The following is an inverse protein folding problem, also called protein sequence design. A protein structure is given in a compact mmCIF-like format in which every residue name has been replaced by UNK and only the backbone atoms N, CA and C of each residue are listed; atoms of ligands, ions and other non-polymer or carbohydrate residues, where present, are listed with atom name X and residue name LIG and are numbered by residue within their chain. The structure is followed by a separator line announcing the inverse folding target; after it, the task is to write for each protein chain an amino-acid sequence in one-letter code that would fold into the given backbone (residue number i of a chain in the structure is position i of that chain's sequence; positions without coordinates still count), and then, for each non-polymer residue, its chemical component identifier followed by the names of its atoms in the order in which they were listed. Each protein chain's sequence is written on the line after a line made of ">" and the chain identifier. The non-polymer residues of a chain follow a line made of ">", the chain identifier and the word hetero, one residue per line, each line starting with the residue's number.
data_IF_739920171084
#
_entry.id   IF_739920171084
#
_cell.length_a   1.000
_cell.length_b   1.000
_cell.length_c   1.000
_cell.angle_alpha   90.00
_cell.angle_beta   90.00
_cell.angle_gamma   90.00
#
_symmetry.space_group_name_H-M   'P 1'
#
loop_
_entity.id
_entity.type
_entity.pdbx_description
1 polymer ?
#
# COMPACT_ATOMS: atom_id res chain seq x y z
N UNK A 1 -11.72 72.14 59.14
CA UNK A 1 -12.10 72.19 58.11
C UNK A 1 -11.32 71.20 57.27
N UNK A 2 -11.67 70.46 57.01
CA UNK A 2 -10.37 69.81 55.88
C UNK A 2 -11.29 69.39 54.90
N UNK A 3 -10.40 70.12 53.89
CA UNK A 3 -11.26 69.78 52.24
C UNK A 3 -10.11 68.39 51.82
N UNK A 4 -10.89 66.99 51.28
CA UNK A 4 -10.94 66.03 51.15
C UNK A 4 -10.67 66.45 49.75
N UNK A 5 -9.37 66.65 48.61
CA UNK A 5 -9.47 66.23 47.51
C UNK A 5 -9.39 64.57 47.08
N UNK A 6 -10.63 64.30 46.28
CA UNK A 6 -10.36 62.85 45.95
C UNK A 6 -9.90 63.15 44.05
N UNK A 7 -8.89 62.51 44.38
CA UNK A 7 -8.47 62.18 42.91
C UNK A 7 -9.16 61.14 42.14
N UNK A 8 -10.06 61.44 41.21
CA UNK A 8 -10.62 60.67 40.45
C UNK A 8 -9.77 60.13 39.50
N UNK A 9 -9.22 59.24 39.49
CA UNK A 9 -8.46 58.57 38.33
C UNK A 9 -9.26 58.15 37.42
N UNK A 10 -9.61 58.92 36.09
CA UNK A 10 -9.88 58.45 34.99
C UNK A 10 -9.34 57.16 34.13
N UNK A 11 -9.44 56.09 34.56
CA UNK A 11 -8.91 55.15 33.44
C UNK A 11 -9.38 55.37 32.32
N UNK A 12 -7.87 55.94 31.85
CA UNK A 12 -7.80 56.01 29.71
C UNK A 12 -7.75 54.19 29.30
N UNK A 13 -8.50 53.42 29.88
CA UNK A 13 -8.78 52.10 29.09
C UNK A 13 -8.79 51.89 27.52
N UNK A 14 -8.52 52.42 26.97
CA UNK A 14 -8.44 52.66 25.58
C UNK A 14 -7.03 52.64 25.07
N UNK A 15 -6.23 52.88 25.54
CA UNK A 15 -4.88 53.33 25.87
C UNK A 15 -4.18 52.41 25.86
N UNK A 16 -4.51 51.44 27.24
CA UNK A 16 -3.87 50.13 27.82
C UNK A 16 -4.55 49.21 26.65
N UNK A 17 -5.28 49.19 26.39
CA UNK A 17 -5.82 47.94 25.33
C UNK A 17 -4.72 47.95 23.91
N UNK A 18 -5.01 49.37 23.04
CA UNK A 18 -3.81 49.51 22.02
C UNK A 18 -2.78 49.24 22.36
N UNK A 19 -1.83 49.48 23.31
CA UNK A 19 -0.58 49.07 23.63
C UNK A 19 -0.34 47.48 24.03
N UNK A 20 -1.20 46.55 24.43
CA UNK A 20 -1.49 45.47 24.88
C UNK A 20 -1.70 44.78 23.51
N UNK A 21 -2.80 45.11 22.53
CA UNK A 21 -2.70 44.45 21.50
C UNK A 21 -1.38 44.31 20.41
N UNK A 22 -0.91 46.10 20.30
CA UNK A 22 0.68 45.84 19.93
C UNK A 22 1.82 45.44 19.98
N UNK A 23 2.05 45.14 21.77
CA UNK A 23 2.98 44.12 22.35
C UNK A 23 2.73 42.65 21.54
N UNK A 24 1.29 42.21 21.81
CA UNK A 24 0.85 40.65 21.22
C UNK A 24 1.27 40.69 19.87
N UNK A 25 1.12 41.62 19.10
CA UNK A 25 1.00 41.67 17.83
C UNK A 25 2.74 41.04 17.59
N UNK A 26 3.26 42.15 18.20
CA UNK A 26 4.79 41.90 17.71
C UNK A 26 5.47 40.70 18.58
N UNK A 27 5.07 40.08 19.34
CA UNK A 27 5.58 38.72 20.08
C UNK A 27 4.60 37.67 19.40
N UNK A 28 3.83 37.43 18.83
CA UNK A 28 3.29 37.13 17.73
C UNK A 28 4.03 36.98 16.10
N UNK A 29 4.33 38.32 15.92
CA UNK A 29 4.95 38.36 14.58
C UNK A 29 6.61 37.17 15.43
N UNK A 30 7.23 37.63 16.01
CA UNK A 30 8.39 37.23 16.31
C UNK A 30 8.50 35.49 16.83
N UNK A 31 7.57 34.86 17.25
CA UNK A 31 6.83 33.65 16.76
C UNK A 31 6.77 32.91 15.81
N UNK A 32 6.07 33.54 14.60
CA UNK A 32 5.86 33.13 13.18
C UNK A 32 6.91 33.42 12.89
N UNK A 33 7.96 34.19 12.39
CA UNK A 33 9.13 34.63 12.06
C UNK A 33 10.15 33.36 12.48
N UNK A 34 10.33 32.95 13.67
CA UNK A 34 11.03 32.08 13.85
C UNK A 34 10.67 30.45 14.40
N UNK A 35 9.14 30.37 14.35
CA UNK A 35 8.59 29.33 14.53
C UNK A 35 8.21 28.72 13.12
N UNK A 36 7.97 29.04 12.35
CA UNK A 36 7.51 28.87 10.76
C UNK A 36 8.73 27.79 10.03
N UNK A 37 10.20 28.89 9.81
CA UNK A 37 11.11 27.96 9.27
C UNK A 37 11.75 26.81 10.15
N UNK A 38 11.21 26.85 11.28
CA UNK A 38 11.82 25.15 11.76
C UNK A 38 10.66 24.52 11.59
N UNK A 39 9.71 24.92 11.93
CA UNK A 39 8.15 23.90 11.34
C UNK A 39 8.34 22.97 9.57
N UNK A 40 8.39 24.33 9.19
CA UNK A 40 8.75 23.94 7.96
C UNK A 40 9.57 22.86 6.89
N UNK A 41 11.04 23.24 7.50
CA UNK A 41 11.95 21.89 7.38
C UNK A 41 11.54 20.79 7.75
N UNK A 42 10.97 20.73 9.36
CA UNK A 42 10.74 19.62 9.80
C UNK A 42 9.18 18.86 8.97
N UNK A 43 8.83 19.54 8.42
CA UNK A 43 7.71 19.05 7.23
C UNK A 43 8.21 18.08 6.30
N UNK A 44 8.92 19.02 5.48
CA UNK A 44 9.85 19.02 4.48
C UNK A 44 10.33 17.55 4.33
N UNK A 45 11.14 17.51 5.62
CA UNK A 45 11.78 16.25 5.93
C UNK A 45 10.97 15.00 6.34
N UNK A 46 9.58 15.45 6.74
CA UNK A 46 8.84 14.51 7.04
C UNK A 46 7.86 13.70 5.71
N UNK A 47 8.21 15.07 4.72
CA UNK A 47 7.79 14.57 3.66
C UNK A 47 8.37 13.80 2.55
N UNK A 48 9.41 13.75 2.56
CA UNK A 48 11.10 13.52 1.66
C UNK A 48 10.83 11.73 2.06
N UNK A 49 11.07 11.49 3.31
CA UNK A 49 10.79 10.49 4.12
C UNK A 49 10.44 9.42 3.71
N UNK A 50 8.67 10.14 3.46
CA UNK A 50 7.22 9.49 3.21
C UNK A 50 7.50 9.56 1.79
N UNK A 51 8.16 9.86 0.70
CA UNK A 51 8.27 9.88 -0.92
C UNK A 51 9.27 8.73 -0.70
N UNK A 52 10.26 8.62 -0.30
CA UNK A 52 11.28 7.45 -0.35
C UNK A 52 10.34 6.18 0.45
N UNK A 53 10.00 6.38 0.55
CA UNK A 53 9.25 5.21 1.78
C UNK A 53 7.80 4.85 0.79
N UNK A 54 7.27 5.47 0.01
CA UNK A 54 6.62 5.16 -1.44
C UNK A 54 7.26 4.39 -2.45
N UNK A 55 8.25 5.05 -2.21
CA UNK A 55 9.04 4.50 -3.92
C UNK A 55 9.50 2.88 -3.65
N UNK A 56 9.89 2.53 -1.76
CA UNK A 56 10.56 1.28 -1.17
C UNK A 56 9.43 -0.04 -1.39
N UNK A 57 8.47 0.63 -0.85
CA UNK A 57 6.95 -0.06 -0.78
C UNK A 57 6.29 -0.48 -2.02
N UNK A 58 6.46 0.41 -3.12
CA UNK A 58 5.85 0.09 -4.22
C UNK A 58 6.93 -0.62 -5.13
N UNK A 59 8.20 -0.57 -4.89
CA UNK A 59 9.13 -1.43 -5.42
C UNK A 59 9.59 -2.62 -4.85
N UNK A 60 9.14 -2.81 -3.55
CA UNK A 60 9.44 -3.99 -2.64
C UNK A 60 8.70 -5.72 -3.85
N UNK A 61 7.40 -5.39 -4.13
CA UNK A 61 6.76 -6.56 -5.09
C UNK A 61 8.10 -7.42 -5.91
N UNK A 62 8.17 -6.34 -7.12
CA UNK A 62 8.38 -6.80 -8.06
C UNK A 62 10.27 -7.20 -7.99
N UNK A 63 10.76 -6.53 -6.79
CA UNK A 63 12.15 -7.24 -6.44
C UNK A 63 12.05 -8.28 -5.69
N UNK A 64 11.24 -8.51 -5.05
CA UNK A 64 11.27 -9.87 -4.45
C UNK A 64 10.75 -10.94 -5.66
N UNK A 65 9.72 -10.51 -5.94
CA UNK A 65 9.79 -11.33 -7.64
C UNK A 65 11.07 -12.00 -8.27
N UNK A 66 11.94 -11.17 -8.82
CA UNK A 66 12.85 -11.13 -8.98
C UNK A 66 14.04 -11.80 -7.74
N UNK A 67 14.06 -12.09 -7.44
CA UNK A 67 15.16 -12.26 -5.91
C UNK A 67 16.47 -11.15 -6.18
N UNK A 68 15.78 -9.60 -6.12
CA UNK A 68 16.80 -8.70 -6.37
C UNK A 68 16.81 -8.33 -4.43
N UNK A 69 18.38 -7.64 -4.64
CA UNK A 69 18.60 -7.19 -2.58
C UNK A 69 17.27 -6.18 -2.38
N UNK A 70 16.48 -5.85 -1.15
CA UNK A 70 15.46 -4.86 -1.19
C UNK A 70 15.93 -3.44 -1.01
N UNK A 71 15.53 -2.56 -1.19
CA UNK A 71 15.95 -1.15 -1.36
C UNK A 71 15.69 -0.66 0.33
N UNK A 72 16.72 -0.24 0.55
CA UNK A 72 16.74 0.87 1.63
C UNK A 72 16.47 2.25 1.37
N UNK A 73 16.20 2.97 2.57
CA UNK A 73 16.75 4.85 2.33
C UNK A 73 17.73 5.31 1.84
N UNK A 74 18.69 4.64 2.41
CA UNK A 74 20.18 5.36 1.81
C UNK A 74 20.45 4.99 0.14
N UNK A 75 20.11 3.89 -0.54
CA UNK A 75 20.11 3.82 -1.50
C UNK A 75 18.90 4.12 -2.58
N UNK A 76 17.75 4.71 -1.99
CA UNK A 76 17.04 5.96 -2.54
C UNK A 76 17.65 6.68 -2.49
N UNK A 77 17.61 7.48 -1.42
CA UNK A 77 18.40 8.61 -1.16
C UNK A 77 19.53 9.31 -2.24
N UNK A 78 20.56 8.12 -2.58
CA UNK A 78 21.68 7.98 -3.44
C UNK A 78 21.57 8.30 -4.70
N UNK A 79 20.20 7.49 -5.23
CA UNK A 79 19.66 7.07 -6.29
C UNK A 79 19.07 8.47 -6.82
N UNK A 80 18.35 8.90 -6.03
CA UNK A 80 17.21 9.92 -7.01
C UNK A 80 18.25 11.49 -5.96
N UNK A 81 19.10 11.51 -5.69
CA UNK A 81 20.06 12.31 -5.02
C UNK A 81 19.21 13.58 -3.70
N UNK A 82 18.43 13.08 -3.05
CA UNK A 82 17.59 13.81 -1.87
C UNK A 82 18.81 14.70 -1.14
N UNK A 83 18.55 15.90 -0.87
CA UNK A 83 19.27 16.13 0.22
C UNK A 83 19.91 15.19 1.38
N UNK A 84 21.31 15.12 1.63
CA UNK A 84 21.53 14.33 2.54
C UNK A 84 21.49 14.96 4.28
N UNK A 85 20.28 14.52 5.10
CA UNK A 85 19.66 14.43 6.08
C UNK A 85 19.58 13.32 7.24
N UNK A 86 19.80 13.10 8.25
CA UNK A 86 19.50 12.34 9.25
C UNK A 86 18.67 11.08 8.63
N UNK A 87 18.90 10.13 8.12
CA UNK A 87 18.30 9.05 7.60
C UNK A 87 17.51 8.14 8.84
N UNK A 88 16.56 8.22 9.30
CA UNK A 88 16.51 7.25 10.30
C UNK A 88 16.35 5.37 9.56
N UNK A 89 17.01 4.72 10.67
CA UNK A 89 16.85 3.67 10.27
C UNK A 89 15.23 2.55 9.47
N UNK A 90 15.87 1.98 8.45
CA UNK A 90 14.76 1.64 7.54
C UNK A 90 14.94 -0.71 7.94
N UNK A 91 13.22 -0.89 8.06
CA UNK A 91 13.41 -2.33 8.31
C UNK A 91 12.62 -2.95 7.33
N UNK A 92 12.30 -3.75 6.33
CA UNK A 92 11.74 -3.68 5.44
C UNK A 92 11.10 -5.33 6.03
N UNK A 93 10.20 -5.57 6.48
CA UNK A 93 9.50 -7.05 6.47
C UNK A 93 7.94 -7.16 5.23
N UNK A 94 8.63 -8.87 5.47
CA UNK A 94 7.10 -9.65 4.28
C UNK A 94 6.44 -10.45 4.94
N UNK A 95 5.15 -10.04 5.27
CA UNK A 95 4.24 -11.20 6.44
C UNK A 95 2.85 -11.58 5.56
N UNK A 96 2.49 -12.52 6.55
CA UNK A 96 0.90 -12.74 6.19
C UNK A 96 -0.09 -12.02 7.15
N UNK A 97 0.58 -11.46 7.94
CA UNK A 97 -0.19 -11.05 9.37
C UNK A 97 -1.42 -10.39 9.23
N UNK A 98 -2.31 -10.24 8.20
CA UNK A 98 -3.11 -9.39 8.15
C UNK A 98 -4.92 -10.52 8.39
N UNK A 99 -6.12 -10.05 8.45
CA UNK A 99 -6.88 -10.73 9.22
C UNK A 99 -7.17 -11.63 8.30
N UNK A 100 -7.39 -11.23 6.68
CA UNK A 100 -7.62 -13.01 6.01
C UNK A 100 -6.03 -13.82 5.36
N UNK A 101 -4.91 -12.98 5.13
CA UNK A 101 -4.04 -14.19 5.47
C UNK A 101 -3.79 -15.14 6.52
N UNK A 102 -4.03 -14.49 7.31
CA UNK A 102 -3.63 -15.32 9.15
C UNK A 102 -5.25 -16.68 8.93
N UNK A 103 -6.14 -16.10 8.28
CA UNK A 103 -7.38 -16.97 8.63
C UNK A 103 -7.53 -18.00 7.07
N UNK A 104 -7.04 -17.87 6.68
CA UNK A 104 -6.99 -18.41 4.66
C UNK A 104 -5.84 -19.50 5.26
N UNK A 105 -4.51 -18.78 5.60
CA UNK A 105 -3.58 -19.52 5.11
C UNK A 105 -3.45 -21.03 5.96
N UNK A 106 -4.22 -21.33 6.72
CA UNK A 106 -4.38 -23.12 7.07
C UNK A 106 -5.31 -23.50 5.84
N UNK A 107 -6.38 -22.77 5.22
CA UNK A 107 -6.89 -23.83 4.06
C UNK A 107 -5.88 -23.86 3.32
N UNK A 108 -5.32 -22.86 2.87
CA UNK A 108 -4.15 -22.58 1.50
C UNK A 108 -2.63 -23.68 1.56
N UNK A 109 -2.22 -23.78 2.48
CA UNK A 109 -1.94 -25.25 2.99
C UNK A 109 -2.36 -26.60 2.44
N UNK A 110 -3.84 -26.87 2.57
CA UNK A 110 -4.45 -28.00 2.10
C UNK A 110 -4.52 -27.46 0.64
N UNK A 111 -4.89 -26.86 0.04
CA UNK A 111 -4.50 -26.36 -1.28
C UNK A 111 -3.82 -26.76 -2.29
N UNK A 112 -2.76 -26.16 -1.63
CA UNK A 112 -1.16 -26.44 -2.21
C UNK A 112 -0.53 -27.68 -2.80
N UNK A 113 -1.30 -28.39 -2.27
CA UNK A 113 -1.28 -30.35 -2.75
C UNK A 113 -1.95 -29.99 -4.05
N UNK A 114 -2.74 -28.90 -4.66
CA UNK A 114 -3.30 -28.96 -6.37
C UNK A 114 -1.82 -28.42 -6.85
N UNK A 115 -1.04 -29.04 -8.25
CA UNK A 115 -0.20 -28.51 -8.41
C UNK A 115 -0.31 -27.09 -9.47
N UNK A 116 0.20 -25.66 -9.24
CA UNK A 116 0.05 -24.82 -10.26
C UNK A 116 -1.26 -23.94 -9.25
N UNK A 117 -1.47 -24.44 -8.01
CA UNK A 117 -2.39 -23.13 -7.49
C UNK A 117 -1.40 -22.14 -6.06
N UNK A 118 -0.43 -21.41 -6.43
CA UNK A 118 0.01 -20.63 -5.72
C UNK A 118 -0.25 -19.65 -5.49
N UNK A 119 -0.95 -19.31 -4.43
CA UNK A 119 -1.25 -17.60 -3.80
C UNK A 119 -0.01 -17.59 -2.84
N UNK A 120 0.91 -16.40 -3.06
CA UNK A 120 1.67 -16.15 -2.36
C UNK A 120 0.96 -15.49 -0.88
N UNK A 121 0.81 -16.23 0.25
CA UNK A 121 0.39 -15.39 1.15
C UNK A 121 1.40 -14.36 1.88
N UNK A 122 2.50 -14.51 1.89
CA UNK A 122 3.29 -13.52 2.10
C UNK A 122 3.40 -12.57 1.31
N UNK A 123 2.44 -11.93 1.14
CA UNK A 123 2.09 -10.31 0.08
C UNK A 123 2.01 -8.87 0.58
N UNK A 124 2.16 -9.33 2.71
CA UNK A 124 1.94 -7.89 2.79
C UNK A 124 3.48 -7.43 3.46
N UNK A 125 4.07 -5.95 2.75
CA UNK A 125 5.13 -5.41 2.65
C UNK A 125 5.27 -4.59 4.17
N UNK A 126 6.10 -4.40 4.92
CA UNK A 126 5.34 -3.36 6.16
C UNK A 126 6.79 -3.18 6.35
N UNK A 127 7.00 -1.90 6.10
CA UNK A 127 8.51 -0.69 6.07
C UNK A 127 7.84 0.30 7.64
N UNK A 128 9.00 0.01 8.45
CA UNK A 128 9.52 0.68 10.03
C UNK A 128 10.40 1.15 9.41
N UNK A 129 9.87 2.57 9.96
CA UNK A 129 11.41 3.68 10.13
C UNK A 129 11.41 4.33 11.48
N UNK A 130 12.45 4.04 12.17
CA UNK A 130 12.81 4.27 13.66
C UNK A 130 14.29 5.43 13.35
N UNK A 131 13.49 6.55 14.20
CA UNK A 131 15.04 7.22 15.10
C UNK A 131 16.40 6.61 15.32
N UNK A 132 17.57 6.84 14.42
CA UNK A 132 18.79 6.67 15.46
C UNK A 132 19.04 6.69 16.65
N UNK A 133 18.85 7.80 17.35
CA UNK A 133 18.09 8.07 19.11
C UNK A 133 17.43 7.33 19.68
N UNK A 134 15.90 6.69 19.20
CA UNK A 134 15.09 6.10 19.34
C UNK A 134 14.43 4.81 19.21
N UNK A 135 14.75 3.91 19.99
CA UNK A 135 14.09 2.11 19.67
C UNK A 135 12.64 2.42 19.19
N UNK A 136 11.86 3.58 19.06
CA UNK A 136 10.33 3.48 18.97
C UNK A 136 10.25 3.87 18.05
N UNK A 137 9.52 2.98 16.87
CA UNK A 137 8.78 3.20 15.66
C UNK A 137 8.31 4.42 15.60
N UNK A 138 8.94 5.61 14.49
CA UNK A 138 8.81 6.55 13.95
C UNK A 138 7.40 6.93 12.91
N UNK A 139 7.47 5.63 12.23
CA UNK A 139 6.28 6.05 11.44
C UNK A 139 5.94 4.10 10.78
N UNK A 140 5.23 3.77 10.32
CA UNK A 140 4.96 2.39 10.07
C UNK A 140 4.17 2.31 8.77
N UNK A 141 4.55 2.26 7.64
CA UNK A 141 4.22 1.86 6.18
C UNK A 141 3.51 0.52 6.15
N UNK A 142 2.17 0.19 5.28
CA UNK A 142 2.22 -0.91 4.94
C UNK A 142 1.57 -1.00 3.43
N UNK A 143 1.99 -1.78 3.10
CA UNK A 143 1.51 -2.23 1.24
C UNK A 143 1.22 -3.61 1.30
N UNK A 144 0.11 -3.71 0.58
CA UNK A 144 -0.45 -5.28 0.42
C UNK A 144 0.11 -5.35 -1.35
N UNK A 145 0.61 -6.75 -1.35
CA UNK A 145 0.82 -6.66 -3.03
C UNK A 145 -0.50 -7.34 -3.37
N UNK A 146 -1.03 -6.91 -4.48
CA UNK A 146 -2.36 -7.61 -5.05
C UNK A 146 -1.64 -8.63 -6.35
N UNK A 147 -0.97 -9.76 -5.84
CA UNK A 147 -0.20 -10.64 -7.00
C UNK A 147 -1.22 -11.37 -7.53
N UNK A 148 -2.85 -10.89 -7.09
CA UNK A 148 -4.36 -11.37 -8.15
C UNK A 148 -4.39 -10.97 -9.33
N UNK A 149 -4.29 -9.57 -9.56
CA UNK A 149 -4.06 -9.07 -10.49
C UNK A 149 -3.55 -9.01 -11.72
N UNK A 150 -4.20 -9.73 -13.01
CA UNK A 150 -3.76 -10.13 -13.93
C UNK A 150 -2.49 -8.92 -14.14
N UNK A 151 -1.26 -9.22 -14.72
CA UNK A 151 -0.41 -8.28 -15.80
C UNK A 151 -0.50 -8.66 -17.11
N UNK A 152 -0.71 -9.62 -17.10
CA UNK A 152 -0.37 -10.45 -18.69
C UNK A 152 -2.25 -10.89 -19.18
N UNK A 153 -2.01 -10.75 -20.56
CA UNK A 153 -3.53 -11.79 -21.34
C UNK A 153 -3.64 -12.76 -20.80
N UNK A 154 -2.69 -13.84 -20.34
CA UNK A 154 -2.80 -14.90 -20.21
C UNK A 154 -2.93 -14.87 -18.73
N UNK A 155 -2.79 -14.18 -17.87
CA UNK A 155 -3.25 -13.96 -16.60
C UNK A 155 -5.45 -14.10 -16.25
N UNK A 156 -5.80 -13.55 -17.35
CA UNK A 156 -7.01 -13.68 -17.31
C UNK A 156 -7.69 -14.92 -17.50
N UNK A 157 -7.17 -15.80 -18.37
CA UNK A 157 -7.73 -17.25 -18.22
C UNK A 157 -6.94 -18.22 -16.92
N UNK A 158 -5.88 -18.15 -17.50
CA UNK A 158 -4.83 -19.13 -16.20
C UNK A 158 -5.26 -19.28 -14.79
N UNK A 159 -5.14 -18.02 -14.26
CA UNK A 159 -5.32 -17.49 -12.89
C UNK A 159 -6.50 -18.15 -12.36
N UNK A 160 -7.63 -17.68 -12.97
CA UNK A 160 -9.45 -18.13 -12.58
C UNK A 160 -9.13 -19.41 -12.89
N UNK A 161 -9.07 -20.09 -13.76
CA UNK A 161 -9.16 -21.55 -14.51
C UNK A 161 -8.12 -22.36 -13.12
N UNK A 162 -7.56 -21.72 -12.18
CA UNK A 162 -6.63 -23.02 -11.14
C UNK A 162 -7.33 -23.12 -10.37
N UNK A 163 -8.85 -22.51 -9.95
CA UNK A 163 -9.67 -22.31 -8.79
C UNK A 163 -10.69 -23.17 -9.00
N UNK A 164 -11.00 -23.02 -10.57
CA UNK A 164 -12.13 -24.10 -11.09
C UNK A 164 -11.88 -25.82 -10.05
N UNK A 165 -12.69 -26.37 -9.91
CA UNK A 165 -12.73 -27.87 -9.73
C UNK A 165 -12.06 -28.48 -10.78
N UNK A 166 -11.97 -28.48 -11.96
CA UNK A 166 -11.20 -29.05 -12.67
C UNK A 166 -10.02 -28.53 -13.10
N UNK A 167 -9.26 -27.51 -12.28
CA UNK A 167 -8.09 -27.91 -12.65
C UNK A 167 -7.41 -28.71 -11.83
N UNK A 168 -8.22 -28.88 -10.23
CA UNK A 168 -7.90 -29.72 -8.82
C UNK A 168 -7.96 -31.09 -9.22
N UNK A 169 -8.30 -31.32 -10.74
CA UNK A 169 -9.04 -32.63 -10.96
C UNK A 169 -7.81 -33.02 -12.22
N UNK A 170 -6.70 -32.13 -12.53
CA UNK A 170 -5.90 -32.13 -13.58
C UNK A 170 -5.14 -34.00 -13.57
N UNK A 171 -5.15 -34.29 -12.44
CA UNK A 171 -4.39 -35.98 -12.41
C UNK A 171 -5.44 -36.87 -13.18
N UNK A 172 -6.69 -36.44 -13.47
CA UNK A 172 -7.58 -37.57 -14.16
C UNK A 172 -7.54 -36.80 -15.48
N UNK A 173 -7.47 -37.30 -16.64
CA UNK A 173 -7.86 -36.68 -17.70
C UNK A 173 -9.47 -36.86 -18.10
N UNK A 174 -10.43 -35.80 -17.68
CA UNK A 174 -11.20 -35.36 -17.99
C UNK A 174 -12.09 -35.43 -18.98
N UNK A 175 -11.28 -35.56 -20.15
CA UNK A 175 -11.87 -34.54 -21.40
C UNK A 175 -11.56 -36.77 -22.05
N UNK A 176 -10.79 -37.13 -21.59
CA UNK A 176 -10.73 -38.90 -21.80
C UNK A 176 -11.99 -39.44 -21.24
N UNK A 177 -11.90 -39.06 -19.69
CA UNK A 177 -13.53 -39.59 -19.42
C UNK A 177 -14.91 -39.28 -20.32
N UNK A 178 -15.07 -37.73 -20.69
CA UNK A 178 -15.91 -37.07 -20.97
C UNK A 178 -15.80 -38.01 -22.84
N UNK A 179 -14.88 -38.48 -23.06
CA UNK A 179 -14.89 -38.72 -24.70
C UNK A 179 -15.78 -40.13 -24.58
N UNK A 180 -15.19 -41.52 -23.28
CA UNK A 180 -15.34 -42.21 -23.22
C UNK A 180 -17.27 -42.31 -23.06
N UNK A 181 -17.72 -41.75 -22.06
CA UNK A 181 -19.17 -41.53 -21.60
C UNK A 181 -19.83 -40.67 -23.10
N UNK A 182 -19.05 -40.07 -23.29
CA UNK A 182 -19.99 -39.38 -25.17
C UNK A 182 -20.32 -40.24 -26.25
N UNK A 183 -19.59 -42.16 -25.91
CA UNK A 183 -20.07 -42.76 -26.78
C UNK A 183 -21.78 -43.53 -26.55
N UNK A 184 -21.89 -43.21 -25.23
CA UNK A 184 -23.35 -43.57 -25.00
C UNK A 184 -24.33 -42.91 -25.50
N UNK A 185 -25.82 -43.08 -26.03
CA UNK A 185 -26.46 -42.61 -26.57
C UNK A 185 -27.14 -41.47 -25.91
N UNK A 186 -27.21 -41.20 -25.00
CA UNK A 186 -28.27 -40.71 -23.91
C UNK A 186 -26.91 -39.29 -23.48
N UNK A 187 -25.43 -39.38 -23.66
CA UNK A 187 -24.46 -38.91 -22.91
C UNK A 187 -23.71 -37.88 -24.30
N UNK A 188 -24.28 -37.90 -25.58
CA UNK A 188 -23.66 -36.80 -26.31
C UNK A 188 -23.13 -35.68 -26.21
N UNK A 189 -23.97 -34.77 -24.91
CA UNK A 189 -23.55 -33.22 -24.64
C UNK A 189 -23.15 -33.52 -23.73
N UNK A 190 -21.87 -34.40 -23.14
CA UNK A 190 -20.91 -34.41 -22.88
C UNK A 190 -19.62 -34.55 -23.56
N UNK A 191 -19.60 -34.63 -24.44
CA UNK A 191 -18.43 -34.75 -25.41
C UNK A 191 -17.38 -33.38 -24.81
N UNK A 192 -16.33 -33.30 -25.22
CA UNK A 192 -15.43 -32.07 -24.46
C UNK A 192 -15.81 -31.33 -25.21
N UNK A 193 -15.56 -31.21 -26.99
CA UNK A 193 -16.21 -30.19 -27.58
C UNK A 193 -17.79 -29.50 -27.12
N UNK A 194 -18.26 -29.90 -26.46
CA UNK A 194 -19.73 -29.61 -26.25
C UNK A 194 -19.68 -28.99 -24.67
N UNK A 195 -19.21 -29.40 -23.89
CA UNK A 195 -18.98 -29.09 -22.64
C UNK A 195 -17.48 -29.00 -21.88
N UNK A 196 -17.04 -27.83 -21.91
CA UNK A 196 -16.03 -27.18 -21.50
C UNK A 196 -15.68 -27.27 -20.19
N UNK A 197 -15.23 -28.06 -19.41
CA UNK A 197 -15.02 -27.78 -18.05
C UNK A 197 -14.19 -26.66 -17.56
N UNK A 198 -14.41 -25.76 -16.91
CA UNK A 198 -13.43 -24.94 -16.30
C UNK A 198 -13.07 -23.98 -17.27
N UNK A 199 -13.96 -23.55 -18.42
CA UNK A 199 -14.15 -22.59 -18.97
C UNK A 199 -14.24 -21.20 -18.42
N UNK A 200 -13.15 -19.91 -18.59
CA UNK A 200 -13.39 -18.89 -18.14
C UNK A 200 -13.03 -18.06 -19.41
N UNK A 201 -13.90 -17.16 -19.52
CA UNK A 201 -14.66 -15.96 -20.31
C UNK A 201 -13.44 -15.22 -20.19
N UNK A 202 -12.92 -14.80 -20.70
CA UNK A 202 -11.92 -13.35 -20.87
C UNK A 202 -12.24 -12.23 -21.17
N UNK A 203 -13.37 -12.68 -22.42
CA UNK A 203 -14.31 -11.17 -22.90
C UNK A 203 -15.30 -10.58 -21.64
N UNK A 204 -15.20 -10.66 -20.60
CA UNK A 204 -15.57 -10.09 -19.67
C UNK A 204 -15.20 -9.53 -18.72
N UNK A 205 -13.78 -9.24 -19.10
CA UNK A 205 -13.19 -8.76 -18.37
C UNK A 205 -12.59 -7.06 -18.62
N UNK A 206 -12.67 -5.93 -18.29
CA UNK A 206 -13.44 -4.68 -18.88
C UNK A 206 -11.44 -4.01 -19.76
N UNK A 207 -11.23 -4.31 -21.08
CA UNK A 207 -10.45 -3.08 -21.59
C UNK A 207 -9.49 -2.98 -20.76
N UNK A 208 -9.87 -2.05 -19.71
CA UNK A 208 -8.53 -1.19 -18.81
C UNK A 208 -8.02 -2.48 -17.76
N UNK A 209 -8.31 -3.82 -17.75
CA UNK A 209 -7.95 -4.39 -16.65
C UNK A 209 -6.38 -5.00 -16.59
N UNK A 210 -5.68 -4.60 -17.36
CA UNK A 210 -4.67 -4.76 -17.89
C UNK A 210 -3.78 -3.96 -17.98
N UNK A 211 -4.16 -2.93 -17.69
CA UNK A 211 -3.37 -1.86 -18.08
C UNK A 211 -2.79 -1.38 -17.03
N UNK A 212 -1.96 -0.83 -16.64
CA UNK A 212 -0.97 0.11 -15.76
C UNK A 212 -0.60 1.49 -15.86
N UNK A 213 -2.11 2.33 -15.72
CA UNK A 213 -1.68 3.86 -15.77
C UNK A 213 -2.70 4.40 -17.21
N UNK A 214 -2.07 5.45 -17.67
CA UNK A 214 -2.10 6.63 -18.50
C UNK A 214 -2.50 6.16 -20.19
N UNK A 215 -2.23 4.61 -20.53
CA UNK A 215 -1.84 4.28 -21.59
C UNK A 215 -3.21 3.89 -21.99
N UNK A 216 -4.14 3.06 -21.56
CA UNK A 216 -5.23 2.71 -22.45
C UNK A 216 -6.51 3.49 -22.46
N UNK A 217 -6.23 4.06 -22.93
CA UNK A 217 -6.97 5.57 -24.30
C UNK A 217 -6.20 5.69 -25.32
N UNK A 218 -6.59 4.35 -26.12
CA UNK A 218 -6.63 4.83 -27.59
C UNK A 218 -8.45 4.15 -28.08
#
# INVERSE_FOLDING_TARGET
>A
MKIICRFTYSKNIKGQALVELSLALSLFGLFVIWGVPLLHEQLVARAEIQEQAQIILRQAPWRDSLGMEQLDLEMVQQRYQYQSRAVPSSQLSITDDYGLGSKVASLWETLKLADGLTMPLRNMYSLTLSQPEQEIAWMNFVRLADDWSPSQPEDLTGRPRRLTTTSLLEGIDIATLQAVTAKLPMAKELHPDQLIFGYVNEDVVPEGALCEGQACHD
#
